data_IF_020428145803
#
_entry.id   IF_020428145803
#
_cell.length_a   1.000
_cell.length_b   1.000
_cell.length_c   1.000
_cell.angle_alpha   90.00
_cell.angle_beta   90.00
_cell.angle_gamma   90.00
#
_symmetry.space_group_name_H-M   'P 1'
#
loop_
_entity.id
_entity.type
_entity.pdbx_description
1 polymer ?
#
# COMPACT_ATOMS: atom_id res chain seq x y z
N UNK A 1 23.95 7.29 20.72
CA UNK A 1 22.30 6.88 21.07
C UNK A 1 22.26 8.00 20.14
N UNK A 2 22.00 7.65 19.02
CA UNK A 2 21.00 9.10 17.89
C UNK A 2 20.62 7.83 17.31
N UNK A 3 19.22 7.19 17.43
CA UNK A 3 18.76 6.32 16.52
C UNK A 3 17.02 7.57 16.19
N UNK A 4 17.04 7.37 14.88
CA UNK A 4 15.85 8.52 14.82
C UNK A 4 14.54 7.36 15.19
N UNK A 5 14.55 8.39 16.18
CA UNK A 5 13.00 7.29 17.24
C UNK A 5 11.93 7.88 16.73
N UNK A 6 11.02 7.04 16.60
CA UNK A 6 9.56 7.58 16.10
C UNK A 6 8.99 8.46 16.38
N UNK A 7 9.66 9.02 17.51
CA UNK A 7 9.10 11.03 18.05
C UNK A 7 9.62 11.84 16.93
N UNK A 8 10.64 11.46 16.27
CA UNK A 8 11.22 12.96 15.01
C UNK A 8 11.33 12.20 14.16
N UNK A 9 10.85 10.95 13.60
CA UNK A 9 9.96 10.56 12.01
C UNK A 9 8.42 11.34 12.47
N UNK A 10 7.78 11.21 13.33
CA UNK A 10 6.60 11.87 13.30
C UNK A 10 6.60 13.65 13.43
N UNK A 11 8.07 14.07 13.71
CA UNK A 11 8.03 15.94 13.77
C UNK A 11 8.75 16.00 12.09
N UNK A 12 8.89 14.87 11.57
CA UNK A 12 9.37 15.54 10.02
C UNK A 12 8.21 15.15 8.88
N UNK A 13 7.59 13.86 9.34
CA UNK A 13 5.60 13.81 8.49
C UNK A 13 5.58 15.35 9.00
N UNK A 14 5.00 15.80 10.41
CA UNK A 14 4.14 16.99 10.65
C UNK A 14 5.01 18.16 9.38
N UNK A 15 6.38 18.40 9.62
CA UNK A 15 7.10 19.49 8.80
C UNK A 15 6.56 19.33 7.04
N UNK A 16 6.53 17.85 6.37
CA UNK A 16 6.64 17.54 5.21
C UNK A 16 4.77 17.77 4.82
N UNK A 17 3.85 17.27 5.90
CA UNK A 17 2.71 17.76 5.47
C UNK A 17 2.32 19.02 5.60
N UNK A 18 2.66 19.98 6.55
CA UNK A 18 2.47 21.37 6.07
C UNK A 18 3.54 21.85 5.07
N UNK A 19 4.48 21.43 4.39
CA UNK A 19 5.47 22.31 3.04
C UNK A 19 3.94 21.52 2.29
N UNK A 20 3.88 20.16 2.22
CA UNK A 20 3.45 20.01 0.42
C UNK A 20 1.77 19.81 0.55
N UNK A 21 1.01 20.06 1.89
CA UNK A 21 -0.50 19.62 2.49
C UNK A 21 -0.63 18.45 2.76
N UNK A 22 -1.46 18.17 3.72
CA UNK A 22 -2.16 17.15 4.47
C UNK A 22 -2.44 16.34 2.98
N UNK A 23 -3.47 16.91 1.35
CA UNK A 23 -4.05 16.30 0.64
C UNK A 23 -2.83 15.93 -0.33
N UNK A 24 -1.84 16.85 -0.56
CA UNK A 24 -0.60 16.13 -1.79
C UNK A 24 -0.28 14.68 -1.18
N UNK A 25 0.19 14.55 -0.47
CA UNK A 25 0.25 12.87 0.34
C UNK A 25 -0.08 12.12 -0.35
N UNK A 26 -1.61 12.39 0.01
CA UNK A 26 -2.33 10.62 -0.05
C UNK A 26 -2.68 10.94 -2.16
N UNK A 27 -2.15 12.14 -2.33
CA UNK A 27 -2.65 11.60 -3.87
C UNK A 27 -1.43 11.59 -4.57
N UNK A 28 -0.30 11.86 -4.26
CA UNK A 28 1.27 11.33 -5.12
C UNK A 28 1.34 10.22 -3.92
N UNK A 29 0.74 9.14 -2.86
CA UNK A 29 0.75 7.97 -2.81
C UNK A 29 -0.30 7.36 -3.37
N UNK A 30 -1.22 7.22 -3.61
CA UNK A 30 -2.04 6.43 -4.43
C UNK A 30 -1.25 6.40 -5.89
N UNK A 31 -0.75 7.21 -6.56
CA UNK A 31 -0.76 7.17 -7.74
C UNK A 31 0.79 5.87 -7.96
N UNK A 32 1.40 6.35 -6.48
CA UNK A 32 2.53 5.68 -6.79
C UNK A 32 2.41 4.01 -5.91
N UNK A 33 1.41 3.75 -5.00
CA UNK A 33 1.12 2.62 -4.43
C UNK A 33 0.18 1.82 -5.46
N UNK A 34 -0.39 2.63 -6.47
CA UNK A 34 -1.10 1.56 -7.75
C UNK A 34 0.14 1.09 -8.79
N UNK A 35 1.06 2.02 -8.90
CA UNK A 35 2.39 1.56 -9.86
C UNK A 35 2.96 0.13 -8.87
N UNK A 36 3.70 0.43 -7.95
CA UNK A 36 3.79 -1.13 -6.95
C UNK A 36 3.23 -1.98 -6.86
N UNK A 37 2.08 -1.30 -6.74
CA UNK A 37 0.92 -2.61 -6.45
C UNK A 37 0.98 -3.72 -8.14
N UNK A 38 0.86 -2.72 -9.16
CA UNK A 38 0.71 -3.65 -10.44
C UNK A 38 2.34 -4.35 -10.96
N UNK A 39 3.53 -3.33 -10.26
CA UNK A 39 4.75 -4.01 -10.38
C UNK A 39 4.94 -5.13 -9.75
N UNK A 40 4.22 -4.80 -8.34
CA UNK A 40 4.44 -6.28 -7.71
C UNK A 40 3.19 -7.47 -8.59
N UNK A 41 2.44 -7.15 -8.88
CA UNK A 41 1.36 -8.18 -9.58
C UNK A 41 2.12 -8.67 -10.72
N UNK A 42 3.04 -7.71 -11.65
CA UNK A 42 3.54 -8.33 -12.86
C UNK A 42 4.88 -9.31 -12.40
N UNK A 43 5.36 -9.36 -11.24
CA UNK A 43 6.59 -9.92 -10.90
C UNK A 43 6.32 -11.23 -10.24
N UNK A 44 5.37 -11.24 -9.67
CA UNK A 44 4.05 -12.32 -8.93
C UNK A 44 3.40 -12.97 -9.83
N UNK A 45 2.80 -12.62 -10.89
CA UNK A 45 2.58 -13.41 -12.60
C UNK A 45 3.52 -14.50 -12.70
N UNK A 46 4.75 -13.99 -13.10
CA UNK A 46 5.94 -15.12 -12.85
C UNK A 46 5.51 -16.06 -12.47
N UNK A 47 5.54 -16.15 -10.88
CA UNK A 47 5.35 -17.00 -9.64
C UNK A 47 3.76 -17.71 -9.51
N UNK A 48 2.70 -17.06 -9.67
CA UNK A 48 1.23 -17.18 -9.40
C UNK A 48 0.55 -17.57 -10.73
N UNK A 49 0.70 -18.70 -11.19
CA UNK A 49 0.18 -19.49 -12.34
C UNK A 49 -0.48 -20.58 -11.42
N UNK A 50 -0.11 -20.53 -10.06
CA UNK A 50 -1.23 -21.30 -8.78
C UNK A 50 -1.66 -21.04 -7.99
N UNK A 51 -2.38 -19.73 -8.02
CA UNK A 51 -2.69 -19.37 -6.67
C UNK A 51 -3.39 -18.39 -6.34
N UNK A 52 -5.13 -18.91 -7.33
CA UNK A 52 -6.01 -17.42 -7.20
C UNK A 52 -7.32 -18.10 -7.82
N UNK A 53 -7.87 -18.49 -7.06
CA UNK A 53 -9.09 -19.17 -6.75
C UNK A 53 -9.65 -19.62 -5.66
N UNK A 54 -9.33 -18.98 -4.63
CA UNK A 54 -10.04 -19.52 -3.39
C UNK A 54 -10.92 -18.40 -2.46
N UNK A 55 -11.58 -17.87 -3.25
CA UNK A 55 -12.25 -16.79 -2.83
C UNK A 55 -14.34 -16.71 -2.96
N UNK A 56 -14.59 -17.05 -3.98
CA UNK A 56 -15.94 -16.99 -4.47
C UNK A 56 -17.10 -17.61 -4.33
N UNK A 57 -16.66 -19.24 -4.39
CA UNK A 57 -17.54 -20.21 -4.58
C UNK A 57 -17.71 -20.98 -3.18
N UNK A 58 -18.55 -20.58 -2.37
CA UNK A 58 -19.40 -21.64 -1.25
C UNK A 58 -20.21 -20.65 -0.24
N UNK A 59 -21.63 -21.27 0.11
CA UNK A 59 -22.58 -20.52 0.65
C UNK A 59 -23.63 -19.37 -0.17
N UNK A 60 -24.03 -20.28 -1.26
CA UNK A 60 -25.53 -20.19 -1.59
C UNK A 60 -26.20 -20.98 -1.96
N UNK A 61 -26.28 -22.44 -1.19
CA UNK A 61 -26.51 -23.50 -1.64
C UNK A 61 -27.23 -24.20 -0.01
N UNK A 62 -28.81 -22.91 0.60
CA UNK A 62 -29.42 -23.19 1.42
C UNK A 62 -30.88 -23.30 1.00
N UNK A 63 -31.68 -24.00 0.34
CA UNK A 63 -32.72 -24.08 0.29
C UNK A 63 -33.33 -25.49 -0.50
#
# INVERSE_FOLDING_TARGET
MFGLGSQELIIILVIVVVLFGAKRLPQLGSGVGKGIRNFKKGLNSEDEAVEGDKGKIENSDEA
#
